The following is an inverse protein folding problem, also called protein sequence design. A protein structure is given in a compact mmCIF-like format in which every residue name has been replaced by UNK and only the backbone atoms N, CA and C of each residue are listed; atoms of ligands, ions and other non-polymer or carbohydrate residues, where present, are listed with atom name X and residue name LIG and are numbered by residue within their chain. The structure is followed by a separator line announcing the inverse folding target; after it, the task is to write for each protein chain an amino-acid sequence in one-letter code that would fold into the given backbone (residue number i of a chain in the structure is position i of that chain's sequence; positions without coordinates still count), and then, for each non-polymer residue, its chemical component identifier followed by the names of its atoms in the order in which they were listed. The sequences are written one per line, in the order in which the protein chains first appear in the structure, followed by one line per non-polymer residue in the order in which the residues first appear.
data_IF_336194099581
#
_entry.id   IF_336194099581
#
_cell.length_a   1.000
_cell.length_b   1.000
_cell.length_c   1.000
_cell.angle_alpha   90.00
_cell.angle_beta   90.00
_cell.angle_gamma   90.00
#
_symmetry.space_group_name_H-M   'P 1'
#
loop_
_entity.id
_entity.type
_entity.pdbx_description
1 polymer ?
#
# COMPACT_ATOMS: atom_id res chain seq x y z
N UNK A 1 7.68 -23.08 24.51
CA UNK A 1 6.50 -21.80 24.74
C UNK A 1 6.32 -21.69 25.87
N UNK A 2 6.59 -20.89 27.07
CA UNK A 2 5.96 -20.71 27.93
C UNK A 2 4.66 -19.66 27.51
N UNK A 3 3.70 -19.79 28.50
CA UNK A 3 2.25 -19.78 28.64
C UNK A 3 1.96 -18.30 29.34
N UNK A 4 2.21 -17.35 29.01
CA UNK A 4 1.25 -15.80 29.66
C UNK A 4 -0.16 -15.94 29.35
N UNK A 5 -0.70 -15.81 30.96
CA UNK A 5 -2.22 -15.81 30.66
C UNK A 5 -2.62 -13.89 30.53
N UNK A 6 -2.87 -13.43 29.95
CA UNK A 6 -3.61 -12.19 29.88
C UNK A 6 -5.14 -11.82 30.12
N UNK A 7 -5.50 -11.63 31.36
CA UNK A 7 -7.20 -11.12 31.58
C UNK A 7 -7.82 -10.01 31.26
N UNK A 8 -8.30 -9.64 30.35
CA UNK A 8 -9.55 -8.43 30.07
C UNK A 8 -10.59 -8.82 30.07
N UNK A 9 -11.54 -7.84 30.78
CA UNK A 9 -12.92 -7.41 30.40
C UNK A 9 -13.79 -8.75 30.86
N UNK A 10 -13.10 -9.50 31.74
CA UNK A 10 -14.23 -10.91 32.42
C UNK A 10 -13.75 -12.27 31.41
N UNK A 11 -13.25 -12.37 30.38
CA UNK A 11 -13.23 -13.20 29.68
C UNK A 11 -11.37 -13.81 29.49
N UNK A 12 -10.95 -14.58 29.88
CA UNK A 12 -10.03 -15.48 29.41
C UNK A 12 -9.09 -15.41 28.35
N UNK A 13 -7.99 -14.80 27.65
CA UNK A 13 -7.63 -14.48 26.37
C UNK A 13 -5.95 -15.11 26.42
N UNK A 14 -5.61 -16.14 25.90
CA UNK A 14 -4.57 -17.09 25.74
C UNK A 14 -3.58 -16.61 24.56
N UNK A 15 -2.56 -15.65 24.60
CA UNK A 15 -1.95 -15.63 23.89
C UNK A 15 -0.43 -16.48 23.79
N UNK A 16 0.22 -16.79 22.68
CA UNK A 16 1.42 -17.53 23.01
C UNK A 16 2.27 -16.81 22.70
N UNK A 17 3.97 -16.70 23.43
CA UNK A 17 5.09 -16.17 23.24
C UNK A 17 5.71 -16.77 21.73
N UNK A 18 5.83 -15.92 20.95
CA UNK A 18 6.85 -16.37 20.00
C UNK A 18 8.21 -15.74 21.02
N UNK A 19 9.14 -16.22 20.46
CA UNK A 19 10.62 -15.56 21.61
C UNK A 19 11.24 -14.64 20.47
N UNK A 20 11.17 -13.25 21.13
CA UNK A 20 11.86 -12.06 20.68
C UNK A 20 10.72 -11.28 19.39
N UNK A 21 9.73 -11.77 19.11
CA UNK A 21 8.80 -11.50 18.03
C UNK A 21 7.92 -9.98 18.92
N UNK A 22 7.99 -8.92 17.95
CA UNK A 22 6.84 -8.10 18.09
C UNK A 22 5.10 -8.44 18.42
N UNK A 23 4.90 -9.72 17.79
CA UNK A 23 3.61 -9.47 17.55
C UNK A 23 3.47 -11.19 18.77
N UNK A 24 2.28 -11.30 19.32
CA UNK A 24 1.90 -12.71 20.17
C UNK A 24 0.49 -12.78 19.44
N UNK A 25 0.30 -13.94 19.41
CA UNK A 25 -0.82 -15.05 18.38
C UNK A 25 -1.33 -15.55 19.37
N UNK A 26 -2.97 -15.57 19.33
CA UNK A 26 -4.36 -16.12 19.92
C UNK A 26 -5.34 -16.28 19.51
N UNK A 27 -5.90 -17.23 20.40
CA UNK A 27 -7.14 -17.59 20.31
C UNK A 27 -8.94 -16.71 20.50
N UNK A 28 -8.84 -16.59 19.46
CA UNK A 28 -10.43 -15.30 19.28
C UNK A 28 -11.75 -15.67 20.05
N UNK A 29 -11.93 -15.26 21.43
CA UNK A 29 -13.08 -15.65 22.18
C UNK A 29 -14.82 -15.10 21.48
N UNK A 30 -14.50 -14.36 20.63
CA UNK A 30 -15.76 -14.48 19.76
C UNK A 30 -16.03 -15.25 18.17
N UNK A 31 -14.97 -15.47 17.80
CA UNK A 31 -14.66 -16.48 16.76
C UNK A 31 -14.93 -18.30 17.28
N UNK A 32 -14.41 -18.51 18.15
CA UNK A 32 -14.26 -19.67 19.18
C UNK A 32 -13.53 -20.79 18.32
N UNK A 33 -12.60 -20.38 17.62
CA UNK A 33 -11.91 -21.02 16.54
C UNK A 33 -10.71 -21.66 16.99
N UNK A 34 -9.84 -23.58 16.67
CA UNK A 34 -9.37 -23.51 17.27
C UNK A 34 -7.73 -22.44 16.55
N UNK A 35 -8.10 -22.13 15.53
CA UNK A 35 -7.14 -21.46 14.63
C UNK A 35 -6.64 -19.88 15.64
N UNK A 36 -5.23 -19.67 15.62
CA UNK A 36 -4.65 -18.94 16.27
C UNK A 36 -4.81 -17.43 15.50
N UNK A 37 -6.04 -16.95 15.11
CA UNK A 37 -7.02 -15.86 14.98
C UNK A 37 -6.30 -14.41 15.61
N UNK A 38 -6.30 -14.50 17.04
CA UNK A 38 -5.55 -13.07 17.36
C UNK A 38 -4.24 -12.40 17.17
N UNK A 39 -3.96 -11.36 16.75
CA UNK A 39 -2.98 -10.88 16.67
C UNK A 39 -2.68 -9.55 17.64
N UNK A 40 -1.63 -9.78 18.86
CA UNK A 40 -1.08 -8.80 20.05
C UNK A 40 -0.08 -7.86 19.37
N UNK A 41 -0.26 -6.84 18.92
CA UNK A 41 1.24 -5.79 19.18
C UNK A 41 1.61 -5.92 20.47
N UNK A 42 2.72 -6.49 20.93
CA UNK A 42 3.12 -6.25 22.42
C UNK A 42 3.79 -4.74 22.87
N UNK A 43 3.98 -3.78 21.69
CA UNK A 43 4.77 -2.71 22.08
C UNK A 43 3.49 -1.89 21.79
N UNK A 44 2.14 -1.58 21.20
CA UNK A 44 0.96 -0.74 21.71
C UNK A 44 0.02 -1.55 22.70
N UNK A 45 0.35 -2.64 22.55
CA UNK A 45 -0.85 -3.25 23.21
C UNK A 45 -2.08 -3.75 22.77
N UNK A 46 -2.62 -3.36 21.38
CA UNK A 46 -3.29 -3.69 20.59
C UNK A 46 -3.19 -4.91 20.32
N UNK A 47 -4.85 -5.46 19.98
CA UNK A 47 -5.18 -6.69 19.47
C UNK A 47 -5.94 -6.60 18.56
N UNK A 48 -6.23 -7.75 17.88
CA UNK A 48 -7.03 -7.86 16.19
C UNK A 48 -7.38 -9.39 16.05
N UNK A 49 -8.38 -9.62 16.31
CA UNK A 49 -8.83 -10.72 15.16
C UNK A 49 -8.93 -11.12 14.15
N UNK A 50 -8.21 -11.38 13.80
CA UNK A 50 -7.38 -11.54 11.90
C UNK A 50 -9.14 -12.52 11.66
N UNK A 51 -9.90 -13.05 11.78
CA UNK A 51 -10.68 -13.64 11.91
C UNK A 51 -12.35 -13.49 12.11
N UNK A 52 -12.38 -12.19 12.89
CA UNK A 52 -14.08 -11.51 13.27
C UNK A 52 -13.82 -9.95 13.18
N UNK A 53 -12.40 -9.45 13.14
CA UNK A 53 -11.91 -7.75 13.14
C UNK A 53 -12.43 -7.62 14.87
N UNK A 54 -12.37 -8.52 15.29
CA UNK A 54 -12.59 -7.90 16.76
C UNK A 54 -11.18 -7.61 17.22
N UNK A 55 -11.23 -6.13 17.22
CA UNK A 55 -10.27 -5.89 18.04
C UNK A 55 -10.53 -5.13 19.33
N UNK A 56 -9.14 -5.01 20.49
CA UNK A 56 -9.33 -4.17 21.82
C UNK A 56 -8.13 -4.08 21.97
N UNK A 57 -7.53 -3.95 23.22
CA UNK A 57 -6.22 -2.92 23.73
C UNK A 57 -6.29 -3.89 25.09
N UNK A 58 -4.82 -4.35 25.40
CA UNK A 58 -4.43 -4.41 26.85
C UNK A 58 -4.21 -3.28 27.82
N UNK A 59 -5.20 -2.46 27.50
CA UNK A 59 -5.06 -0.69 28.12
C UNK A 59 -6.30 -0.19 28.35
N UNK A 60 -6.52 -0.06 29.10
CA UNK A 60 -7.95 0.67 29.62
C UNK A 60 -8.61 1.60 28.78
N UNK A 61 -9.80 0.84 28.11
CA UNK A 61 -11.07 0.82 27.76
C UNK A 61 -11.38 2.46 27.62
N UNK A 62 -11.22 3.32 28.31
CA UNK A 62 -11.76 4.71 27.85
C UNK A 62 -10.54 5.40 27.03
N UNK A 63 -9.14 4.76 26.84
CA UNK A 63 -8.35 5.76 26.16
C UNK A 63 -8.30 5.18 24.56
N UNK A 64 -8.99 4.35 24.44
CA UNK A 64 -9.79 3.83 22.15
C UNK A 64 -10.89 4.77 21.83
N UNK A 65 -11.33 4.88 22.84
CA UNK A 65 -13.11 5.13 22.49
C UNK A 65 -12.84 7.16 21.92
N UNK A 66 -11.79 7.57 22.80
CA UNK A 66 -11.58 8.66 22.03
C UNK A 66 -11.22 9.22 20.76
N UNK A 67 -10.63 7.84 19.98
CA UNK A 67 -10.00 7.27 18.19
C UNK A 67 -10.78 7.41 17.76
N UNK A 68 -11.64 6.97 17.70
CA UNK A 68 -12.54 6.06 16.07
C UNK A 68 -13.93 6.42 16.68
N UNK A 69 -14.41 7.85 15.99
CA UNK A 69 -16.12 8.43 15.14
C UNK A 69 -16.16 7.42 14.84
N UNK A 70 -17.38 6.92 14.90
CA UNK A 70 -18.56 6.16 13.73
C UNK A 70 -18.85 6.45 12.45
N UNK A 71 -18.11 6.43 11.50
CA UNK A 71 -17.95 7.11 10.67
C UNK A 71 -18.89 5.65 9.34
N UNK A 72 -19.83 6.14 9.00
CA UNK A 72 -20.50 5.38 8.05
C UNK A 72 -20.83 3.75 7.69
N UNK A 73 -22.43 3.40 7.71
CA UNK A 73 -22.11 2.01 7.38
C UNK A 73 -21.40 1.58 6.14
N UNK A 74 -20.96 2.04 5.47
CA UNK A 74 -19.88 1.65 3.99
C UNK A 74 -18.98 1.50 4.26
N UNK A 75 -17.88 1.54 5.40
CA UNK A 75 -17.04 1.33 6.04
C UNK A 75 -16.85 -0.04 6.49
N UNK A 76 -18.16 -0.15 7.26
CA UNK A 76 -18.42 -1.43 7.85
C UNK A 76 -18.50 -2.23 7.21
N UNK A 77 -19.04 -1.88 5.67
CA UNK A 77 -19.52 -2.70 4.60
C UNK A 77 -17.99 -3.02 4.20
N UNK A 78 -17.16 -2.34 3.77
CA UNK A 78 -16.09 -2.88 3.56
C UNK A 78 -15.04 -3.18 4.07
N UNK A 79 -15.06 -3.10 5.47
CA UNK A 79 -13.84 -3.91 6.47
C UNK A 79 -14.63 -5.14 6.52
N UNK A 80 -15.54 -5.35 6.40
CA UNK A 80 -16.50 -6.97 5.95
C UNK A 80 -16.55 -7.75 4.90
N UNK A 81 -16.28 -6.95 3.82
CA UNK A 81 -15.84 -7.73 2.28
C UNK A 81 -14.23 -7.63 2.70
N UNK A 82 -13.31 -6.89 3.03
CA UNK A 82 -11.90 -6.86 3.14
C UNK A 82 -11.82 -8.69 4.02
N UNK A 83 -12.31 -8.63 5.21
CA UNK A 83 -12.14 -9.73 5.79
C UNK A 83 -12.99 -11.30 4.88
N UNK A 84 -13.92 -11.06 4.45
CA UNK A 84 -15.06 -12.44 3.53
C UNK A 84 -13.48 -12.68 2.49
N UNK A 85 -12.79 -11.34 1.90
CA UNK A 85 -11.70 -11.95 0.59
C UNK A 85 -10.82 -12.67 1.35
N UNK A 86 -10.32 -12.35 2.55
CA UNK A 86 -8.98 -12.62 3.08
C UNK A 86 -9.12 -13.88 3.57
N UNK A 87 -10.33 -14.25 4.27
CA UNK A 87 -10.57 -15.51 4.55
C UNK A 87 -11.06 -16.50 3.44
N UNK A 88 -11.27 -16.53 2.37
CA UNK A 88 -12.22 -17.06 1.37
C UNK A 88 -10.86 -17.61 0.53
N UNK A 89 -9.13 -17.01 1.05
CA UNK A 89 -7.74 -17.08 0.82
C UNK A 89 -7.27 -18.67 0.66
N UNK A 90 -8.23 -18.64 2.25
CA UNK A 90 -7.81 -19.92 3.26
C UNK A 90 -8.66 -21.19 2.79
N UNK A 91 -9.67 -21.14 2.48
CA UNK A 91 -10.58 -22.07 1.37
C UNK A 91 -9.73 -22.72 0.39
N UNK A 92 -10.74 -23.61 0.58
CA UNK A 92 -10.99 -24.42 -0.94
C UNK A 92 -11.24 -23.43 -2.23
N UNK A 93 -11.84 -22.92 -2.36
CA UNK A 93 -12.43 -21.82 -3.14
C UNK A 93 -10.61 -20.69 -3.27
N UNK A 94 -10.23 -20.62 -2.27
CA UNK A 94 -8.44 -19.56 -2.47
C UNK A 94 -7.47 -19.96 -2.97
N UNK A 95 -7.37 -21.44 -2.74
CA UNK A 95 -6.08 -22.30 -3.15
C UNK A 95 -5.26 -21.70 -4.67
N UNK A 96 -5.78 -21.17 -5.98
CA UNK A 96 -5.40 -21.07 -6.86
C UNK A 96 -4.69 -19.51 -6.23
N UNK A 97 -5.45 -18.91 -6.04
CA UNK A 97 -4.73 -17.49 -5.73
C UNK A 97 -3.95 -17.53 -4.52
N UNK A 98 -3.94 -18.27 -3.28
CA UNK A 98 -3.28 -18.42 -2.31
C UNK A 98 -1.62 -18.68 -3.05
N UNK A 99 -1.88 -19.85 -3.75
CA UNK A 99 -0.65 -20.25 -4.61
C UNK A 99 0.42 -19.35 -5.27
N UNK A 100 -0.75 -18.47 -6.07
CA UNK A 100 -0.30 -17.47 -6.67
C UNK A 100 0.22 -16.35 -5.93
N UNK A 101 -0.28 -16.29 -4.46
CA UNK A 101 0.48 -15.21 -3.97
C UNK A 101 2.02 -15.90 -3.23
N UNK A 102 2.18 -16.98 -2.95
CA UNK A 102 2.86 -17.50 -2.74
C UNK A 102 4.24 -17.68 -3.59
N UNK A 103 3.64 -18.11 -4.47
CA UNK A 103 5.18 -17.67 -6.19
C UNK A 103 5.39 -16.72 -6.42
N UNK A 104 4.61 -15.59 -6.45
CA UNK A 104 4.94 -14.40 -5.93
C UNK A 104 5.86 -14.32 -4.61
N UNK A 105 5.76 -14.96 -3.92
CA UNK A 105 6.80 -14.29 -2.77
C UNK A 105 6.60 -13.44 -1.48
N UNK A 106 5.35 -13.03 -1.66
CA UNK A 106 4.29 -12.73 -0.39
C UNK A 106 3.96 -13.38 0.58
N UNK A 107 4.38 -13.47 1.82
CA UNK A 107 4.47 -13.89 3.16
C UNK A 107 2.64 -13.89 3.81
N UNK A 108 2.41 -14.53 4.77
CA UNK A 108 0.96 -13.98 5.41
C UNK A 108 0.84 -13.15 5.93
N UNK A 109 2.31 -12.73 6.85
CA UNK A 109 2.17 -11.52 7.33
C UNK A 109 1.93 -9.97 6.37
N UNK A 110 2.31 -9.92 4.95
CA UNK A 110 2.19 -8.89 4.17
C UNK A 110 0.92 -9.48 3.68
N UNK A 111 0.23 -10.37 3.74
CA UNK A 111 -1.06 -10.77 3.44
C UNK A 111 -2.37 -10.51 4.38
N UNK A 112 -2.17 -10.32 5.65
CA UNK A 112 -2.72 -9.93 6.63
C UNK A 112 -2.36 -8.37 6.56
N UNK A 113 -1.20 -8.09 6.52
CA UNK A 113 -0.53 -6.62 6.58
C UNK A 113 -1.59 -5.34 5.76
N UNK A 114 -2.01 -6.61 4.74
CA UNK A 114 -2.16 -5.27 3.58
C UNK A 114 -3.75 -5.68 2.98
N UNK A 115 -4.49 -6.58 4.01
CA UNK A 115 -5.57 -7.32 3.85
C UNK A 115 -5.88 -7.91 2.56
N UNK A 116 -4.78 -8.76 2.15
CA UNK A 116 -4.69 -9.08 0.21
C UNK A 116 -6.02 -10.33 0.65
N UNK A 117 -6.73 -10.24 -0.26
CA UNK A 117 -7.70 -11.28 -0.42
C UNK A 117 -7.99 -12.57 -1.60
N UNK A 118 -9.09 -12.69 -1.35
CA UNK A 118 -9.43 -13.48 -3.31
C UNK A 118 -10.91 -13.36 -3.34
N UNK A 119 -11.23 -12.99 -4.30
CA UNK A 119 -12.49 -12.36 -4.95
C UNK A 119 -13.15 -13.32 -5.57
N UNK A 120 -13.64 -14.70 -5.16
CA UNK A 120 -14.28 -16.02 -6.05
C UNK A 120 -15.24 -15.54 -7.17
N UNK A 121 -16.71 -16.39 -6.59
CA UNK A 121 -17.45 -15.72 -8.10
C UNK A 121 -18.58 -14.65 -7.34
N UNK A 122 -18.89 -14.31 -5.92
CA UNK A 122 -19.32 -13.26 -5.25
C UNK A 122 -20.84 -13.56 -4.74
N UNK A 123 -21.01 -15.08 -4.82
CA UNK A 123 -21.63 -15.49 -4.33
C UNK A 123 -21.94 -15.53 -2.47
N UNK A 124 -20.65 -15.97 -2.30
CA UNK A 124 -20.90 -16.32 -0.78
C UNK A 124 -20.66 -15.05 -0.15
N UNK A 125 -19.63 -14.07 -0.79
CA UNK A 125 -19.77 -12.46 -0.35
C UNK A 125 -20.97 -11.69 -0.10
N UNK A 126 -21.69 -11.67 -0.94
CA UNK A 126 -23.13 -11.77 -1.18
C UNK A 126 -23.71 -12.04 -0.39
N UNK A 127 -24.27 -13.47 0.02
CA UNK A 127 -24.52 -13.77 0.78
C UNK A 127 -24.38 -13.81 2.70
N UNK A 128 -23.45 -13.61 2.25
CA UNK A 128 -22.49 -13.50 4.41
C UNK A 128 -22.97 -11.57 4.42
N UNK A 129 -22.90 -10.48 3.42
CA UNK A 129 -22.86 -9.64 3.58
C UNK A 129 -25.08 -9.11 3.75
N UNK A 130 -25.58 -9.55 3.19
CA UNK A 130 -26.96 -9.96 3.04
C UNK A 130 -27.46 -10.19 4.63
N UNK A 131 -26.71 -11.09 5.09
CA UNK A 131 -26.65 -11.73 6.65
C UNK A 131 -26.15 -11.23 8.11
N UNK A 132 -25.49 -9.76 7.75
CA UNK A 132 -24.81 -8.64 8.15
C UNK A 132 -25.83 -7.50 8.25
N UNK A 133 -27.01 -8.04 7.58
CA UNK A 133 -27.47 -6.40 6.95
C UNK A 133 -27.37 -5.37 6.30
N UNK A 134 -26.54 -5.82 5.49
CA UNK A 134 -26.65 -4.79 4.18
C UNK A 134 -27.27 -4.52 3.49
N UNK A 135 -27.88 -3.68 2.79
CA UNK A 135 -28.97 -3.74 1.58
C UNK A 135 -28.46 -3.99 0.41
N UNK A 136 -28.65 -4.24 -0.49
CA UNK A 136 -28.35 -3.95 -2.24
C UNK A 136 -27.82 -2.54 -2.68
N UNK A 137 -28.33 -1.51 -1.98
CA UNK A 137 -28.19 -0.71 -2.66
C UNK A 137 -26.63 -0.07 -1.71
N UNK A 138 -26.76 -0.22 -0.98
CA UNK A 138 -25.21 -0.46 0.31
C UNK A 138 -23.93 -1.24 -0.69
N UNK A 139 -24.53 -2.66 -1.04
CA UNK A 139 -23.74 -3.56 -1.76
C UNK A 139 -23.10 -2.56 -3.36
N UNK A 140 -24.38 -2.07 -3.58
CA UNK A 140 -23.53 -1.24 -4.77
C UNK A 140 -23.11 0.02 -4.87
N UNK A 141 -23.47 0.67 -3.81
CA UNK A 141 -22.50 1.86 -3.21
C UNK A 141 -21.17 1.71 -3.00
N UNK A 142 -20.88 0.33 -1.93
CA UNK A 142 -19.83 0.37 -1.91
C UNK A 142 -18.66 0.22 -3.07
N UNK A 143 -19.14 -0.17 -4.46
CA UNK A 143 -18.41 -0.46 -5.82
C UNK A 143 -18.07 -1.95 -5.44
N UNK A 144 -18.87 -2.82 -4.80
CA UNK A 144 -18.26 -3.96 -4.91
C UNK A 144 -19.35 -4.62 -6.00
N UNK A 145 -20.21 -4.40 -6.38
CA UNK A 145 -21.38 -4.77 -7.10
C UNK A 145 -21.74 -3.47 -7.97
N UNK A 146 -22.71 -4.23 -9.23
CA UNK A 146 -23.31 -3.19 -10.17
C UNK A 146 -24.78 -3.55 -10.64
N UNK A 147 -25.22 -2.91 -10.26
CA UNK A 147 -26.77 -3.30 -11.10
C UNK A 147 -26.38 -3.47 -12.19
N UNK A 148 -26.53 -4.57 -13.20
CA UNK A 148 -27.21 -4.21 -14.41
C UNK A 148 -28.02 -3.87 -15.06
N UNK A 149 -28.62 -3.97 -15.99
CA UNK A 149 -29.89 -3.44 -17.23
C UNK A 149 -31.02 -4.47 -16.62
N UNK A 150 -30.97 -5.67 -16.55
CA UNK A 150 -31.92 -6.22 -15.85
C UNK A 150 -32.40 -6.71 -14.48
N UNK A 151 -31.36 -5.24 -13.61
CA UNK A 151 -31.92 -5.36 -12.68
C UNK A 151 -30.91 -6.28 -11.74
N UNK A 152 -30.24 -7.66 -12.05
CA UNK A 152 -29.46 -8.51 -11.66
C UNK A 152 -28.14 -8.06 -10.95
N UNK A 153 -27.75 -8.20 -9.99
CA UNK A 153 -25.74 -7.49 -8.99
C UNK A 153 -25.24 -8.39 -9.85
N UNK A 154 -24.21 -7.69 -10.47
CA UNK A 154 -22.97 -7.82 -11.83
C UNK A 154 -21.82 -7.88 -10.19
N UNK A 155 -21.14 -8.72 -9.73
CA UNK A 155 -20.12 -8.74 -8.82
C UNK A 155 -18.61 -8.63 -9.50
N UNK A 156 -18.39 -7.43 -9.40
CA UNK A 156 -17.30 -6.89 -10.14
C UNK A 156 -16.07 -7.67 -10.28
N UNK A 157 -15.42 -8.00 -8.83
CA UNK A 157 -14.06 -8.20 -8.90
C UNK A 157 -13.86 -10.28 -9.00
N UNK A 158 -14.17 -10.65 -9.42
CA UNK A 158 -14.63 -12.25 -10.10
C UNK A 158 -13.13 -12.49 -10.51
N UNK A 159 -12.65 -13.89 -9.44
CA UNK A 159 -11.49 -14.26 -10.36
C UNK A 159 -10.43 -13.84 -9.96
N UNK A 160 -10.55 -12.53 -9.24
CA UNK A 160 -9.31 -12.05 -9.04
C UNK A 160 -8.38 -11.81 -7.32
N UNK A 161 -7.25 -11.82 -7.19
CA UNK A 161 -6.55 -11.32 -5.56
C UNK A 161 -7.05 -9.82 -5.85
N UNK A 162 -7.41 -9.68 -4.42
CA UNK A 162 -7.71 -8.31 -3.69
C UNK A 162 -6.71 -7.98 -2.92
N UNK A 163 -6.74 -6.44 -2.98
CA UNK A 163 -5.64 -5.39 -2.23
C UNK A 163 -7.12 -4.47 -1.56
N UNK A 164 -6.87 -4.15 -0.13
CA UNK A 164 -7.81 -3.41 0.39
C UNK A 164 -7.04 -2.16 -0.31
N UNK A 165 -8.27 -0.61 -0.45
CA UNK A 165 -7.26 0.52 -0.73
C UNK A 165 -7.79 1.32 0.98
N UNK A 166 -7.02 1.83 1.55
CA UNK A 166 -7.09 2.22 2.89
C UNK A 166 -7.27 3.91 2.59
N UNK A 167 -7.67 4.67 3.67
CA UNK A 167 -7.66 6.01 3.45
C UNK A 167 -6.36 6.37 5.26
N UNK A 168 -5.87 7.65 4.87
CA UNK A 168 -4.68 7.58 6.03
C UNK A 168 -5.32 7.24 7.41
N UNK A 169 -6.34 6.99 7.98
CA UNK A 169 -7.04 6.39 9.25
C UNK A 169 -6.96 4.85 9.33
N UNK A 170 -6.34 4.08 7.73
CA UNK A 170 -6.62 2.98 7.82
C UNK A 170 -7.97 2.24 8.08
N UNK A 171 -8.32 3.03 7.44
CA UNK A 171 -9.77 2.51 6.88
C UNK A 171 -10.36 2.23 5.42
N UNK A 172 -11.16 0.71 5.22
CA UNK A 172 -11.22 0.60 4.02
C UNK A 172 -12.33 1.18 3.59
N UNK A 173 -11.55 2.13 2.21
CA UNK A 173 -12.45 2.67 1.20
C UNK A 173 -12.67 2.12 -0.11
N UNK A 174 -11.71 1.09 -0.64
CA UNK A 174 -12.12 0.44 -1.88
C UNK A 174 -11.40 -0.28 -1.59
N UNK A 175 -11.34 -1.07 -3.00
CA UNK A 175 -10.31 -1.97 -3.67
C UNK A 175 -9.73 -2.27 -5.00
N UNK A 176 -8.49 -3.08 -5.28
CA UNK A 176 -8.16 -3.43 -6.36
C UNK A 176 -7.96 -4.60 -6.51
N UNK A 177 -8.38 -5.49 -7.69
CA UNK A 177 -8.73 -6.63 -8.21
C UNK A 177 -7.44 -6.87 -8.78
N UNK A 178 -6.40 -7.57 -8.87
CA UNK A 178 -5.45 -8.49 -9.87
C UNK A 178 -5.67 -9.59 -10.59
N UNK A 179 -6.01 -9.76 -11.64
CA UNK A 179 -6.13 -11.00 -12.23
C UNK A 179 -4.63 -12.46 -11.77
N UNK A 180 -5.06 -13.83 -12.10
CA UNK A 180 -3.62 -14.50 -12.18
C UNK A 180 -3.19 -15.36 -13.23
N UNK A 181 -4.10 -15.00 -14.05
CA UNK A 181 -4.53 -15.97 -15.67
C UNK A 181 -4.52 -14.86 -16.62
N UNK A 182 -3.64 -14.38 -16.69
CA UNK A 182 -4.04 -13.18 -17.52
C UNK A 182 -5.10 -12.84 -18.37
N UNK A 183 -6.27 -12.60 -17.45
CA UNK A 183 -7.88 -11.78 -18.29
C UNK A 183 -7.12 -10.13 -18.28
N UNK A 184 -8.31 -9.51 -18.60
CA UNK A 184 -8.37 -8.10 -18.68
C UNK A 184 -9.36 -7.44 -18.12
N UNK A 185 -9.51 -6.46 -17.68
CA UNK A 185 -8.01 -5.86 -17.49
C UNK A 185 -6.91 -6.34 -16.27
N UNK A 186 -5.89 -6.07 -16.65
CA UNK A 186 -4.30 -7.15 -15.62
C UNK A 186 -4.84 -6.03 -14.20
N UNK A 187 -5.15 -5.13 -13.79
CA UNK A 187 -5.69 -4.71 -12.96
C UNK A 187 -7.14 -4.10 -12.70
N UNK A 188 -7.78 -3.86 -11.32
CA UNK A 188 -9.73 -3.35 -11.73
C UNK A 188 -9.05 -2.55 -9.99
N UNK A 189 -9.34 -1.46 -10.09
CA UNK A 189 -9.97 -0.71 -8.89
C UNK A 189 -11.38 -0.55 -8.71
N UNK A 190 -11.75 -0.25 -7.76
CA UNK A 190 -12.92 0.01 -7.17
C UNK A 190 -13.61 1.69 -8.27
N UNK A 191 -15.15 1.93 -8.89
CA UNK A 191 -15.33 2.81 -8.81
C UNK A 191 -15.67 4.08 -8.07
N UNK A 192 -15.25 5.06 -8.77
CA UNK A 192 -15.22 6.92 -7.99
C UNK A 192 -16.30 6.09 -7.13
N UNK A 193 -16.50 6.41 -5.73
CA UNK A 193 -17.29 6.21 -4.60
C UNK A 193 -17.33 7.79 -3.87
N UNK A 194 -18.25 7.37 -2.69
CA UNK A 194 -17.92 8.65 -1.60
C UNK A 194 -17.03 8.99 -1.14
N UNK A 195 -16.13 7.69 -0.99
CA UNK A 195 -15.52 7.55 0.06
C UNK A 195 -14.04 7.21 -0.62
N UNK A 196 -14.15 6.85 -1.92
CA UNK A 196 -12.86 6.60 -2.73
C UNK A 196 -12.68 7.31 -3.93
N UNK A 197 -11.74 7.69 -4.18
CA UNK A 197 -10.95 8.84 -5.01
C UNK A 197 -10.05 7.62 -5.80
N UNK A 198 -9.35 7.63 -6.82
CA UNK A 198 -8.22 7.47 -7.01
C UNK A 198 -7.02 8.51 -7.26
N UNK A 199 -7.43 9.35 -7.79
CA UNK A 199 -6.50 10.80 -7.34
C UNK A 199 -6.74 11.63 -6.15
N UNK A 200 -7.02 11.27 -5.06
CA UNK A 200 -7.23 11.50 -3.75
C UNK A 200 -6.43 10.24 -3.04
N UNK A 201 -5.87 9.27 -2.98
CA UNK A 201 -5.60 8.10 -2.24
C UNK A 201 -3.89 7.79 -3.21
N UNK A 202 -3.31 6.99 -2.32
CA UNK A 202 -1.88 6.58 -2.20
C UNK A 202 -1.77 5.22 -1.61
N UNK A 203 -2.12 4.28 -2.30
CA UNK A 203 -1.42 2.72 -1.97
C UNK A 203 -0.44 2.66 -0.52
N UNK A 204 -0.66 2.22 0.69
CA UNK A 204 0.18 2.03 1.68
C UNK A 204 0.46 2.86 2.13
N UNK A 205 -0.28 4.38 2.01
CA UNK A 205 -0.49 5.31 2.97
C UNK A 205 -0.76 5.63 4.16
N UNK A 206 -1.72 4.72 4.67
CA UNK A 206 -1.93 4.35 6.18
C UNK A 206 -0.87 3.74 7.05
N UNK A 207 0.00 2.99 6.08
CA UNK A 207 1.44 2.13 6.30
C UNK A 207 2.04 3.29 7.20
N UNK A 208 2.80 4.13 5.58
CA UNK A 208 4.00 5.15 5.54
C UNK A 208 3.73 5.83 6.23
N UNK A 209 2.79 6.33 6.61
CA UNK A 209 2.46 7.79 7.65
C UNK A 209 3.13 6.82 9.36
N UNK A 210 3.10 6.21 9.41
CA UNK A 210 4.17 5.43 10.58
C UNK A 210 5.58 4.97 10.87
N UNK A 211 6.13 5.37 9.49
CA UNK A 211 7.25 4.87 9.51
C UNK A 211 8.26 6.44 10.26
N UNK A 212 9.17 5.40 11.02
CA UNK A 212 10.41 6.01 11.48
C UNK A 212 11.23 6.99 9.97
N UNK A 213 11.15 6.70 8.99
CA UNK A 213 11.90 7.18 7.86
C UNK A 213 11.01 9.13 7.92
N UNK A 214 11.96 9.58 7.80
CA UNK A 214 11.78 10.99 7.43
C UNK A 214 11.84 11.22 5.84
N UNK A 215 11.24 10.33 4.53
CA UNK A 215 11.18 10.71 3.77
C UNK A 215 9.92 9.61 3.22
N UNK A 216 9.45 9.61 2.22
CA UNK A 216 8.08 8.96 0.99
C UNK A 216 8.99 7.70 0.14
N UNK A 217 8.75 6.70 0.10
CA UNK A 217 9.30 6.27 -1.69
C UNK A 217 7.89 5.90 -2.33
N UNK A 218 8.08 6.49 -3.34
CA UNK A 218 6.97 6.96 -4.37
C UNK A 218 6.97 5.74 -5.44
N UNK A 219 6.41 4.56 -5.47
CA UNK A 219 6.39 3.59 -6.73
C UNK A 219 4.94 3.62 -7.49
N UNK A 220 5.53 2.82 -8.49
CA UNK A 220 4.14 2.99 -9.73
C UNK A 220 3.03 1.97 -9.23
N UNK A 221 3.72 0.68 -8.56
CA UNK A 221 2.23 -0.03 -8.31
C UNK A 221 2.25 -0.26 -7.35
N UNK A 222 1.00 -1.08 -6.82
CA UNK A 222 0.52 -1.88 -5.08
C UNK A 222 1.42 -2.86 -4.60
N UNK A 223 1.93 -3.78 -5.91
CA UNK A 223 2.97 -5.17 -5.73
C UNK A 223 4.61 -4.36 -5.45
N UNK A 224 4.93 -3.07 -6.08
CA UNK A 224 6.36 -2.79 -5.72
C UNK A 224 5.91 -2.16 -4.19
N UNK A 225 5.00 -1.75 -3.51
CA UNK A 225 4.97 -1.19 -2.15
C UNK A 225 4.57 -2.50 -1.42
N UNK A 226 4.36 -3.35 -1.53
CA UNK A 226 4.00 -4.46 -1.06
C UNK A 226 5.79 -5.59 -0.68
N UNK A 227 6.01 -5.63 -1.99
CA UNK A 227 7.52 -6.04 -2.00
C UNK A 227 8.30 -5.23 -1.05
N UNK A 228 8.36 -3.58 -1.15
CA UNK A 228 9.22 -3.14 -0.44
C UNK A 228 8.90 -3.07 0.84
N UNK A 229 7.72 -3.29 1.60
CA UNK A 229 6.94 -3.32 2.75
C UNK A 229 7.86 -4.59 3.15
N UNK A 230 7.42 -5.39 2.41
CA UNK A 230 8.15 -6.77 2.90
C UNK A 230 9.72 -6.93 3.22
N UNK A 231 10.28 -6.03 2.50
CA UNK A 231 12.01 -5.55 2.55
C UNK A 231 12.07 -4.67 3.46
N UNK A 232 10.94 -4.60 4.43
CA UNK A 232 11.33 -3.79 6.01
C UNK A 232 11.58 -2.09 5.35
N UNK A 233 10.89 -1.98 4.01
CA UNK A 233 11.12 -0.19 3.82
C UNK A 233 9.71 0.43 3.83
N UNK A 234 9.00 0.08 5.17
CA UNK A 234 7.59 1.20 5.60
C UNK A 234 7.16 1.92 4.84
N UNK A 235 8.19 3.25 4.55
CA UNK A 235 7.64 4.17 3.98
C UNK A 235 6.94 3.86 2.44
N UNK A 236 7.27 3.02 2.07
CA UNK A 236 7.01 2.92 0.26
C UNK A 236 5.17 3.18 0.12
N UNK A 237 4.86 4.04 -0.80
CA UNK A 237 3.51 4.18 -1.30
C UNK A 237 3.60 4.05 -2.84
N UNK A 238 2.25 4.14 -3.08
CA UNK A 238 1.79 3.97 -4.74
C UNK A 238 0.39 4.53 -4.80
N UNK A 239 0.67 5.35 -6.51
CA UNK A 239 -0.61 5.52 -7.11
C UNK A 239 -1.51 4.61 -7.52
N UNK A 240 -2.80 4.84 -7.32
CA UNK A 240 -3.84 3.64 -8.06
C UNK A 240 -3.93 3.49 -9.09
N UNK A 241 -2.91 3.43 -10.20
CA UNK A 241 -2.96 3.03 -11.56
C UNK A 241 -3.39 4.34 -12.20
N UNK A 242 -2.94 5.48 -11.65
CA UNK A 242 -3.11 6.52 -12.88
C UNK A 242 -1.79 7.06 -12.40
N UNK A 243 -1.66 8.36 -13.34
CA UNK A 243 -0.72 9.47 -13.25
C UNK A 243 -0.60 10.16 -11.41
N UNK A 244 0.40 10.44 -11.06
CA UNK A 244 0.44 11.08 -10.11
C UNK A 244 0.00 12.70 -10.16
N UNK A 245 -0.94 13.34 -9.23
CA UNK A 245 -1.83 14.28 -8.62
C UNK A 245 -1.40 15.29 -8.03
N UNK A 246 -1.35 16.47 -8.25
CA UNK A 246 -1.22 17.19 -7.20
C UNK A 246 -1.96 17.35 -6.22
N UNK A 247 -2.97 16.43 -5.94
CA UNK A 247 -3.83 16.04 -4.67
C UNK A 247 -2.88 14.97 -3.43
N UNK A 248 -2.31 14.33 -4.27
CA UNK A 248 -1.78 13.20 -3.61
C UNK A 248 -0.25 13.59 -3.40
N UNK A 249 0.62 15.11 -4.28
CA UNK A 249 1.52 15.28 -3.68
C UNK A 249 1.10 16.13 -2.55
N UNK A 250 0.10 16.94 -2.63
CA UNK A 250 -0.19 18.01 -1.61
C UNK A 250 -0.21 16.80 -0.08
N UNK A 251 -0.34 15.68 0.22
CA UNK A 251 -1.08 14.43 0.78
C UNK A 251 0.65 14.29 1.35
N UNK A 252 1.45 13.87 0.28
CA UNK A 252 2.80 13.54 0.78
C UNK A 252 3.35 14.67 1.18
N UNK A 253 3.12 16.12 1.06
CA UNK A 253 4.03 16.73 1.36
C UNK A 253 3.49 17.61 2.75
N UNK A 254 2.36 17.15 3.50
CA UNK A 254 1.65 17.46 4.55
C UNK A 254 2.77 16.43 5.87
N UNK A 255 3.00 15.31 5.02
CA UNK A 255 3.80 14.57 6.03
C UNK A 255 5.36 14.36 5.55
N UNK A 256 5.96 14.99 4.41
CA UNK A 256 7.30 14.42 4.50
C UNK A 256 8.12 16.01 3.51
N UNK A 257 8.99 16.50 4.05
CA UNK A 257 9.75 17.52 2.89
C UNK A 257 10.81 16.74 2.21
N UNK A 258 10.81 15.31 1.88
CA UNK A 258 11.61 14.22 0.85
C UNK A 258 10.87 13.18 0.39
N UNK A 259 11.11 13.12 -0.83
CA UNK A 259 10.55 12.49 -1.69
C UNK A 259 11.52 11.55 -2.43
N UNK A 260 11.71 9.85 -2.44
CA UNK A 260 12.15 9.35 -3.24
C UNK A 260 11.24 8.59 -4.70
N UNK A 261 11.70 8.69 -5.54
CA UNK A 261 10.91 8.18 -6.70
C UNK A 261 11.44 6.97 -7.18
N UNK A 262 11.08 5.94 -7.04
CA UNK A 262 11.60 4.22 -7.26
C UNK A 262 10.51 3.86 -8.42
N UNK A 263 10.65 4.18 -9.77
CA UNK A 263 9.19 3.81 -11.02
C UNK A 263 10.43 2.92 -12.02
N UNK A 264 9.33 2.48 -12.52
CA UNK A 264 9.95 1.30 -13.71
C UNK A 264 11.18 1.67 -14.34
N UNK A 265 12.21 0.99 -14.77
CA UNK A 265 12.93 1.08 -15.60
C UNK A 265 12.59 1.17 -17.08
N UNK A 266 12.07 1.89 -17.44
CA UNK A 266 11.42 1.74 -18.64
C UNK A 266 10.81 3.04 -19.38
N UNK A 267 10.85 3.07 -20.57
CA UNK A 267 10.43 4.77 -21.03
C UNK A 267 9.26 5.42 -20.56
N UNK A 268 8.03 4.42 -20.05
CA UNK A 268 6.70 4.69 -19.56
C UNK A 268 7.18 5.31 -18.09
N UNK A 269 8.20 4.67 -17.16
CA UNK A 269 8.72 5.03 -16.08
C UNK A 269 9.34 6.28 -15.90
N UNK A 270 10.31 6.31 -17.21
CA UNK A 270 11.15 7.97 -17.13
C UNK A 270 9.96 8.69 -17.40
N UNK A 271 8.87 8.73 -18.13
CA UNK A 271 7.72 9.39 -18.56
C UNK A 271 6.91 10.22 -17.36
N UNK A 272 6.82 9.34 -16.54
CA UNK A 272 6.06 9.30 -15.02
C UNK A 272 7.22 10.04 -14.51
N UNK A 273 8.44 9.99 -14.15
CA UNK A 273 9.34 9.97 -13.38
C UNK A 273 9.22 11.69 -14.02
N UNK A 274 9.39 12.20 -15.28
CA UNK A 274 9.32 13.96 -15.70
C UNK A 274 8.31 14.66 -14.90
N UNK A 275 7.09 13.78 -15.03
CA UNK A 275 6.01 14.60 -14.41
C UNK A 275 6.11 14.59 -13.63
N UNK A 276 6.35 13.53 -12.52
CA UNK A 276 6.80 13.68 -11.04
C UNK A 276 7.07 14.64 -10.62
N UNK A 277 8.25 14.97 -11.02
CA UNK A 277 9.14 15.93 -10.81
C UNK A 277 8.53 17.57 -10.92
N UNK A 278 7.78 17.45 -12.20
CA UNK A 278 7.24 18.47 -12.39
C UNK A 278 6.32 18.74 -11.30
N UNK A 279 5.60 17.98 -10.83
CA UNK A 279 4.32 18.49 -9.96
C UNK A 279 4.91 18.34 -8.29
N UNK A 280 6.04 18.19 -7.93
CA UNK A 280 7.09 18.40 -7.38
C UNK A 280 7.75 19.68 -6.79
N UNK A 281 8.05 20.32 -7.99
CA UNK A 281 8.47 21.80 -7.96
C UNK A 281 7.93 23.25 -7.78
N UNK A 282 8.61 23.53 -6.44
CA UNK A 282 8.08 24.76 -6.14
C UNK A 282 7.12 24.27 -4.90
N UNK A 283 6.93 22.94 -4.40
CA UNK A 283 6.16 22.88 -3.20
C UNK A 283 7.09 22.29 -1.78
N UNK A 284 8.34 22.30 -2.05
CA UNK A 284 9.01 22.86 -0.97
C UNK A 284 9.38 21.41 -0.41
N UNK A 285 9.40 20.45 -1.31
CA UNK A 285 10.02 18.80 -1.26
C UNK A 285 11.15 18.99 -1.81
N UNK A 286 11.85 18.03 -0.65
CA UNK A 286 13.17 17.76 -1.97
C UNK A 286 13.07 15.94 -2.78
N UNK A 287 13.03 16.10 -4.00
CA UNK A 287 13.32 15.06 -4.34
C UNK A 287 14.07 14.37 -5.39
N UNK A 288 14.03 12.88 -4.94
CA UNK A 288 14.96 12.33 -5.45
C UNK A 288 15.10 11.33 -6.17
N UNK A 289 15.85 10.38 -7.11
CA UNK A 289 15.27 9.51 -8.04
C UNK A 289 16.21 8.05 -8.30
N UNK A 290 15.51 7.35 -7.63
CA UNK A 290 16.57 5.77 -7.47
C UNK A 290 16.27 5.10 -8.74
N UNK A 291 16.86 4.24 -9.28
CA UNK A 291 16.71 3.48 -10.95
C UNK A 291 16.89 1.80 -10.06
N UNK A 292 15.92 1.47 -11.05
CA UNK A 292 15.86 -0.19 -10.73
C UNK A 292 16.66 -0.99 -11.65
N UNK A 293 17.40 -0.09 -12.84
CA UNK A 293 17.80 -0.52 -13.48
C UNK A 293 19.28 -1.85 -13.29
N UNK A 294 19.61 -2.97 -14.23
CA UNK A 294 18.34 -3.27 -15.27
C UNK A 294 17.67 -3.78 -15.11
N UNK A 295 16.39 -4.16 -13.85
CA UNK A 295 15.30 -4.78 -13.53
C UNK A 295 14.18 -3.50 -13.88
N UNK A 296 13.36 -4.61 -14.15
CA UNK A 296 12.11 -3.61 -14.45
C UNK A 296 11.43 -3.15 -13.73
N UNK A 297 11.21 -3.50 -12.06
CA UNK A 297 10.09 -2.73 -11.35
C UNK A 297 10.88 -3.05 -9.84
N UNK A 298 10.78 -2.35 -8.71
CA UNK A 298 11.16 -2.64 -7.41
C UNK A 298 10.92 -4.11 -7.26
N UNK A 299 9.44 -4.95 -7.44
CA UNK A 299 9.61 -5.94 -6.92
C UNK A 299 10.87 -6.92 -7.13
N UNK A 300 10.79 -7.14 -9.04
CA UNK A 300 12.12 -8.01 -9.73
C UNK A 300 13.38 -7.32 -8.89
N UNK A 301 13.59 -6.25 -8.65
CA UNK A 301 15.12 -5.69 -8.10
C UNK A 301 15.27 -6.65 -6.87
N UNK A 302 14.35 -6.56 -6.13
CA UNK A 302 14.73 -7.00 -4.53
C UNK A 302 14.09 -8.60 -5.13
N UNK A 303 14.09 -9.06 -5.79
CA UNK A 303 14.02 -10.62 -5.84
C UNK A 303 15.53 -10.83 -6.40
N UNK A 304 15.93 -10.33 -7.58
CA UNK A 304 17.31 -10.32 -7.99
C UNK A 304 18.31 -9.78 -6.98
N UNK A 305 18.47 -9.11 -6.61
CA UNK A 305 19.67 -8.31 -5.81
C UNK A 305 19.13 -8.29 -4.12
N UNK A 306 17.93 -8.35 -3.38
CA UNK A 306 17.83 -8.43 -2.13
C UNK A 306 17.83 -6.68 -1.50
N UNK A 307 17.61 -6.95 -0.46
CA UNK A 307 16.97 -5.39 0.35
C UNK A 307 18.29 -4.75 0.33
N UNK A 308 19.31 -5.35 0.48
CA UNK A 308 20.11 -4.65 0.67
C UNK A 308 21.12 -4.12 -0.45
N UNK A 309 20.97 -4.40 -1.40
CA UNK A 309 21.42 -3.54 -2.99
C UNK A 309 20.05 -2.60 -2.78
N UNK A 310 19.24 -2.57 -3.06
CA UNK A 310 18.36 -1.47 -3.25
C UNK A 310 18.40 -0.52 -2.05
N UNK A 311 18.57 -0.97 -0.97
CA UNK A 311 19.05 0.45 0.19
C UNK A 311 20.40 1.00 -0.27
N UNK A 312 21.16 0.53 -1.01
CA UNK A 312 21.81 1.53 -1.35
C UNK A 312 21.64 2.10 -2.65
N UNK A 313 20.89 1.60 -3.68
CA UNK A 313 20.18 2.55 -4.71
C UNK A 313 19.57 3.68 -4.44
N UNK A 314 18.36 3.63 -2.96
CA UNK A 314 18.16 4.86 -2.37
C UNK A 314 18.87 5.73 -1.95
N UNK A 315 20.08 5.27 -0.60
CA UNK A 315 20.70 6.35 -0.55
C UNK A 315 21.91 6.62 -1.59
N UNK A 316 21.81 6.02 -2.55
CA UNK A 316 22.97 6.73 -3.66
C UNK A 316 21.80 7.58 -4.95
N UNK A 317 20.85 7.57 -4.38
CA UNK A 317 19.65 8.28 -5.25
C UNK A 317 20.08 9.71 -5.66
N UNK A 318 19.55 10.28 -6.72
CA UNK A 318 20.36 11.63 -7.41
C UNK A 318 18.97 12.94 -7.43
N UNK A 319 19.63 13.58 -7.22
CA UNK A 319 18.44 14.92 -7.21
C UNK A 319 17.80 14.78 -8.73
N UNK A 320 16.77 15.53 -8.65
CA UNK A 320 15.57 15.80 -10.21
C UNK A 320 16.62 16.67 -10.96
N UNK A 321 17.41 17.52 -10.56
CA UNK A 321 18.22 18.01 -11.40
C UNK A 321 19.10 17.23 -11.95
N UNK A 322 20.01 16.30 -11.24
CA UNK A 322 21.11 15.59 -12.24
C UNK A 322 20.01 14.55 -12.47
N UNK A 323 19.25 14.10 -12.20
CA UNK A 323 18.11 13.67 -13.47
C UNK A 323 17.64 13.97 -14.61
N UNK A 324 17.38 15.25 -14.71
CA UNK A 324 16.95 15.70 -15.95
C UNK A 324 18.21 16.41 -17.13
N UNK A 325 19.37 16.59 -16.25
CA UNK A 325 20.72 16.95 -17.03
C UNK A 325 20.78 15.11 -17.54
N UNK A 326 21.11 14.43 -17.00
CA UNK A 326 21.25 12.58 -17.32
C UNK A 326 20.32 12.62 -19.15
N UNK A 327 19.67 12.94 -18.94
CA UNK A 327 18.39 12.85 -20.12
C UNK A 327 18.60 14.10 -21.12
N UNK A 328 18.83 14.59 -20.87
CA UNK A 328 19.24 16.27 -21.72
C UNK A 328 20.70 15.24 -22.63
N UNK A 329 20.30 14.46 -23.63
CA UNK A 329 21.03 13.82 -24.11
C UNK A 329 20.79 14.27 -25.51
N UNK A 330 21.46 14.36 -27.10
CA UNK A 330 21.11 14.06 -28.46
C UNK A 330 21.16 12.77 -28.89
N UNK A 331 20.63 12.89 -30.46
CA UNK A 331 20.69 11.36 -30.61
C UNK A 331 21.40 10.45 -30.32
N UNK A 332 22.72 10.92 -31.08
CA UNK A 332 23.94 10.53 -30.53
C UNK A 332 24.78 10.00 -29.30
N UNK A 333 23.84 10.44 -28.58
CA UNK A 333 23.91 10.20 -27.26
C UNK A 333 25.27 11.42 -26.27
N UNK A 334 25.47 12.49 -27.25
CA UNK A 334 26.32 13.43 -26.53
C UNK A 334 25.42 14.65 -26.09
N UNK A 335 26.16 15.32 -25.13
CA UNK A 335 25.40 15.87 -23.79
C UNK A 335 24.41 17.08 -24.79
N UNK A 336 23.30 17.33 -24.64
CA UNK A 336 22.55 18.44 -25.34
C UNK A 336 22.37 19.60 -24.06
N UNK A 337 23.51 20.17 -24.42
CA UNK A 337 23.99 21.56 -23.54
C UNK A 337 22.48 22.65 -23.58
N UNK A 338 22.15 23.01 -25.15
CA UNK A 338 21.40 23.79 -25.24
C UNK A 338 19.64 23.47 -23.97
N UNK A 339 19.22 22.01 -24.05
CA UNK A 339 18.71 21.67 -23.26
C UNK A 339 19.09 21.20 -21.91
N UNK A 340 20.47 21.19 -21.28
CA UNK A 340 20.87 21.53 -20.31
C UNK A 340 20.63 22.74 -19.52
N UNK A 341 21.57 24.11 -20.30
CA UNK A 341 21.06 25.37 -20.47
C UNK A 341 20.08 25.53 -19.78
N UNK A 342 18.40 24.91 -20.50
CA UNK A 342 17.19 25.46 -20.21
C UNK A 342 16.83 24.83 -19.18
N UNK A 343 17.06 23.46 -18.74
CA UNK A 343 16.70 22.98 -17.40
C UNK A 343 17.93 23.87 -16.32
N UNK A 344 18.59 24.11 -16.41
CA UNK A 344 19.89 24.91 -15.59
C UNK A 344 18.93 26.30 -14.98
N UNK A 345 18.56 26.87 -16.07
CA UNK A 345 17.67 28.37 -16.68
C UNK A 345 16.36 28.28 -15.76
N UNK A 346 15.80 27.03 -16.12
CA UNK A 346 14.21 27.04 -15.14
C UNK A 346 14.33 26.66 -14.07
N UNK A 347 15.37 25.95 -13.66
CA UNK A 347 15.44 25.63 -12.37
C UNK A 347 16.36 26.26 -11.37
N UNK A 348 16.83 27.40 -11.83
CA UNK A 348 17.60 28.77 -11.17
C UNK A 348 17.30 29.07 -10.17
N UNK A 349 17.78 28.02 -8.92
CA UNK A 349 18.06 28.94 -7.35
C UNK A 349 19.75 28.72 -6.99
N UNK A 350 19.99 29.98 -6.78
CA UNK A 350 21.25 29.93 -7.05
C UNK A 350 21.70 28.57 -5.27
N UNK A 351 20.70 28.91 -4.62
CA UNK A 351 21.14 28.00 -3.45
C UNK A 351 21.25 26.92 -3.55
N UNK A 352 20.32 26.17 -4.56
CA UNK A 352 20.65 24.77 -4.33
C UNK A 352 21.96 24.04 -5.86
N UNK A 353 22.41 25.10 -6.43
CA UNK A 353 23.58 25.20 -7.34
C UNK A 353 24.38 25.12 -6.38
N UNK A 354 24.95 26.19 -5.29
CA UNK A 354 25.75 25.83 -4.34
C UNK A 354 26.23 24.47 -3.66
N UNK A 355 24.67 23.86 -3.05
CA UNK A 355 24.79 22.57 -2.43
C UNK A 355 25.41 21.83 -3.57
N UNK A 356 25.33 21.55 -4.63
CA UNK A 356 25.58 20.64 -5.39
C UNK A 356 27.20 21.47 -5.61
N UNK A 357 27.64 22.04 -5.69
CA UNK A 357 29.33 22.39 -5.99
C UNK A 357 29.79 21.69 -4.60
N UNK A 358 29.35 22.09 -3.83
CA UNK A 358 29.41 21.65 -2.32
C UNK A 358 30.07 19.73 -2.15
N UNK A 359 28.75 19.54 -2.67
CA UNK A 359 28.70 17.90 -2.50
C UNK A 359 29.76 17.42 -3.09
N UNK A 360 30.29 17.72 -4.32
CA UNK A 360 31.35 17.36 -5.46
C UNK A 360 32.54 17.71 -4.79
N UNK A 361 32.58 18.67 -3.53
CA UNK A 361 34.26 19.30 -3.36
C UNK A 361 34.42 18.26 -2.11
N UNK A 362 33.36 17.91 -1.43
CA UNK A 362 33.60 16.94 -0.30
C UNK A 362 33.23 15.43 -0.66
N UNK A 363 32.94 15.08 -1.90
CA UNK A 363 33.57 13.59 -2.25
C UNK A 363 32.60 12.77 -1.19
N UNK A 364 31.17 13.17 -1.43
CA UNK A 364 30.31 12.44 -0.85
C UNK A 364 28.83 11.90 -2.02
#
# INVERSE_FOLDING_TARGET
MKKSEIIEGGRNMKFYNVEGGKYRYGVCPRCKEEARTMVLDVNTGVFTCMACGFLGSTKRQTDIQKYLPADSKIHELNAAVGKIFTETLYTKYGNTALEYLKKRGITDEIIWRFGLGYASNGKHARVELEKMGFSEEELIASGIFKRNEDGSLWFRFSGRVMFEIRDVKGRVIGFSGRVMDGGEPKYKNSPETEFFRKRNNLYGFDQAIHSEKKYIILCEGQMDVIAMHQAGFTNAVATLGTALTEVQVRMIRNFTKCVVLLYDGDQAGEKATKKAIELFQNTGVEVFIANTAPCKDPDEFLKTYGKDAIRKKIKAAITDLEYMVQLAVNEDGAPDYNEISNILLKNYEPEKLKKLVEKKRNGQ
#
